data_IF_994015634078
#
_entry.id   IF_994015634078
#
_cell.length_a   1.000
_cell.length_b   1.000
_cell.length_c   1.000
_cell.angle_alpha   90.00
_cell.angle_beta   90.00
_cell.angle_gamma   90.00
#
_symmetry.space_group_name_H-M   'P 1'
#
loop_
_entity.id
_entity.type
_entity.pdbx_description
1 polymer ?
#
# COMPACT_ATOMS: atom_id res chain seq x y z
N UNK A 1 17.56 12.06 -26.15
CA UNK A 1 18.14 11.68 -25.30
C UNK A 1 17.42 10.61 -24.12
N UNK A 2 17.65 9.52 -23.68
CA UNK A 2 16.14 8.46 -23.15
C UNK A 2 16.55 8.76 -21.70
N UNK A 3 15.44 9.47 -21.12
CA UNK A 3 15.53 10.07 -19.80
C UNK A 3 15.53 9.01 -18.79
N UNK A 4 15.71 7.63 -19.04
CA UNK A 4 15.79 6.47 -18.43
C UNK A 4 17.18 5.86 -17.79
N UNK A 5 17.44 4.99 -17.20
CA UNK A 5 18.84 4.30 -16.72
C UNK A 5 18.99 5.09 -14.97
N UNK A 6 17.91 5.58 -14.44
CA UNK A 6 18.55 6.33 -13.01
C UNK A 6 18.55 5.22 -11.70
N UNK A 7 19.47 4.03 -12.32
CA UNK A 7 19.18 3.14 -11.14
C UNK A 7 19.95 3.38 -9.96
N UNK A 8 20.67 4.33 -10.00
CA UNK A 8 20.75 4.99 -8.41
C UNK A 8 19.71 5.28 -7.62
N UNK A 9 18.72 5.66 -8.23
CA UNK A 9 17.53 6.44 -8.10
C UNK A 9 16.39 5.20 -7.69
N UNK A 10 16.52 4.19 -8.56
CA UNK A 10 15.75 3.20 -8.00
C UNK A 10 16.09 2.22 -6.59
N UNK A 11 17.53 2.25 -7.00
CA UNK A 11 17.89 1.49 -5.87
C UNK A 11 17.51 2.34 -4.20
N UNK A 12 18.05 3.66 -4.29
CA UNK A 12 18.09 4.44 -2.85
C UNK A 12 16.39 4.37 -2.58
N UNK A 13 15.71 4.72 -3.77
CA UNK A 13 13.95 4.82 -3.21
C UNK A 13 13.44 3.51 -2.94
N UNK A 14 13.82 2.55 -3.36
CA UNK A 14 13.37 0.98 -3.03
C UNK A 14 13.62 0.73 -1.64
N UNK A 15 14.94 1.13 -1.63
CA UNK A 15 15.89 0.88 0.06
C UNK A 15 15.30 1.40 0.91
N UNK A 16 15.09 2.72 0.86
CA UNK A 16 14.40 3.46 1.56
C UNK A 16 12.97 2.68 1.95
N UNK A 17 11.77 2.52 1.07
CA UNK A 17 10.44 1.89 1.05
C UNK A 17 10.75 0.26 1.64
N UNK A 18 11.89 -0.29 1.61
CA UNK A 18 11.80 -1.62 1.87
C UNK A 18 12.07 -1.64 3.45
N UNK A 19 13.75 -1.09 3.95
CA UNK A 19 13.65 -0.43 5.41
C UNK A 19 12.52 -0.41 5.95
N UNK A 20 12.32 0.95 5.68
CA UNK A 20 11.20 1.66 6.61
C UNK A 20 9.85 0.21 6.38
N UNK A 21 9.50 -0.33 5.15
CA UNK A 21 8.24 -1.52 5.60
C UNK A 21 9.30 -2.46 6.72
N UNK A 22 10.42 -3.03 6.61
CA UNK A 22 11.24 -4.18 7.41
C UNK A 22 10.89 -3.58 8.63
N UNK A 23 10.96 -2.47 9.36
CA UNK A 23 11.01 -1.64 10.51
C UNK A 23 9.41 -1.95 11.49
N UNK A 24 8.55 -2.21 10.23
CA UNK A 24 7.25 -2.56 10.53
C UNK A 24 6.52 -3.68 11.08
N UNK A 25 6.61 -4.72 9.74
CA UNK A 25 6.35 -5.87 9.69
C UNK A 25 7.11 -6.87 10.54
N UNK A 26 8.62 -6.42 10.95
CA UNK A 26 9.63 -7.45 11.33
C UNK A 26 9.36 -8.96 11.03
N UNK A 27 9.22 -9.29 10.07
CA UNK A 27 9.38 -10.79 9.48
C UNK A 27 9.74 -12.31 10.52
N UNK A 28 8.77 -12.92 10.93
CA UNK A 28 9.07 -13.71 12.29
C UNK A 28 9.66 -15.22 11.47
N UNK A 29 7.90 -15.94 10.49
CA UNK A 29 7.94 -16.78 9.75
C UNK A 29 8.14 -17.01 8.33
N UNK A 30 8.13 -18.09 7.89
CA UNK A 30 7.87 -18.24 6.45
C UNK A 30 7.04 -17.81 5.51
N UNK A 31 6.00 -17.37 6.53
CA UNK A 31 4.95 -16.68 5.69
C UNK A 31 5.53 -15.20 5.55
N UNK A 32 5.38 -14.44 6.88
CA UNK A 32 6.08 -13.49 6.65
C UNK A 32 7.11 -12.84 5.73
N UNK A 33 8.08 -13.82 5.38
CA UNK A 33 8.97 -13.29 5.09
C UNK A 33 8.26 -13.97 3.27
N UNK A 34 7.74 -14.32 2.96
CA UNK A 34 7.11 -14.83 1.51
C UNK A 34 5.85 -13.11 1.41
N UNK A 35 5.51 -12.92 2.13
CA UNK A 35 4.47 -11.62 2.40
C UNK A 35 5.72 -10.15 1.90
N UNK A 36 6.65 -10.33 3.02
CA UNK A 36 7.47 -8.99 2.48
C UNK A 36 8.41 -9.16 1.67
N UNK A 37 8.87 -9.92 0.88
CA UNK A 37 9.42 -10.57 -0.31
C UNK A 37 8.56 -9.98 -1.63
N UNK A 38 7.39 -10.34 -1.40
CA UNK A 38 6.50 -9.88 -2.44
C UNK A 38 6.54 -8.54 -2.58
N UNK A 39 6.01 -8.07 -1.72
CA UNK A 39 6.26 -6.39 -0.98
C UNK A 39 7.58 -5.72 -1.55
N UNK A 40 8.26 -6.42 -1.28
CA UNK A 40 9.84 -5.38 -2.28
C UNK A 40 10.16 -5.75 -3.13
N UNK A 41 9.40 -6.75 -3.93
CA UNK A 41 9.34 -6.90 -5.05
C UNK A 41 8.73 -5.92 -5.58
N UNK A 42 7.36 -5.80 -5.83
CA UNK A 42 6.24 -4.87 -6.07
C UNK A 42 7.23 -2.99 -5.88
N UNK A 43 8.03 -2.63 -4.86
CA UNK A 43 8.60 -1.96 -4.69
C UNK A 43 9.75 -1.71 -5.65
N UNK A 44 10.57 -2.69 -5.66
CA UNK A 44 11.50 -2.78 -6.86
C UNK A 44 11.29 -2.72 -8.13
N UNK A 45 10.08 -3.76 -8.69
CA UNK A 45 9.27 -3.33 -9.70
C UNK A 45 8.86 -1.80 -10.27
N UNK A 46 8.11 -1.22 -9.31
CA UNK A 46 7.68 0.00 -9.40
C UNK A 46 8.90 0.74 -9.98
N UNK A 47 9.97 1.20 -8.58
CA UNK A 47 10.86 2.17 -9.46
C UNK A 47 11.71 1.43 -10.21
N UNK A 48 11.74 0.74 -10.85
CA UNK A 48 12.84 0.28 -12.14
C UNK A 48 11.70 0.75 -13.08
N UNK A 49 10.31 0.40 -13.13
CA UNK A 49 9.90 1.31 -13.92
C UNK A 49 9.65 2.40 -14.36
N UNK A 50 9.87 2.96 -13.60
CA UNK A 50 9.49 4.50 -12.93
C UNK A 50 10.92 5.23 -13.78
N UNK A 51 12.06 4.66 -13.00
CA UNK A 51 13.57 5.67 -13.04
C UNK A 51 14.37 4.75 -13.81
N UNK A 52 14.16 3.12 -14.34
CA UNK A 52 15.22 2.28 -14.33
C UNK A 52 14.72 1.85 -15.97
N UNK A 53 14.50 1.09 -16.31
CA UNK A 53 13.56 0.52 -17.69
C UNK A 53 12.14 0.40 -17.67
N UNK A 54 11.72 1.33 -18.52
CA UNK A 54 9.84 1.35 -18.45
C UNK A 54 9.07 0.18 -18.85
N UNK A 55 9.66 -0.71 -18.95
CA UNK A 55 8.67 -2.20 -19.23
C UNK A 55 7.47 -1.73 -20.09
N UNK A 56 6.21 -1.41 -18.63
CA UNK A 56 4.98 -0.67 -19.64
C UNK A 56 5.03 -0.48 -20.66
N UNK A 57 6.03 0.40 -20.30
CA UNK A 57 5.56 1.20 -21.88
C UNK A 57 6.50 0.67 -23.25
N UNK A 58 7.25 0.45 -23.07
CA UNK A 58 7.99 -0.65 -24.68
C UNK A 58 6.84 -1.78 -24.91
N UNK A 59 6.09 -2.28 -24.18
CA UNK A 59 5.86 -3.57 -24.16
C UNK A 59 4.42 -2.38 -24.84
N UNK A 60 3.67 -1.45 -24.41
CA UNK A 60 2.56 -0.94 -24.88
C UNK A 60 2.90 0.13 -26.05
N UNK A 61 4.38 0.32 -26.39
CA UNK A 61 4.53 1.42 -27.44
C UNK A 61 3.52 1.70 -28.91
N UNK A 62 3.61 -0.01 -29.19
CA UNK A 62 3.27 0.02 -30.48
C UNK A 62 1.98 0.55 -31.06
N UNK A 63 1.07 -0.31 -30.00
CA UNK A 63 -0.29 0.32 -29.58
C UNK A 63 -0.62 1.99 -28.85
N UNK A 64 0.20 2.56 -28.58
CA UNK A 64 -0.40 4.01 -27.95
C UNK A 64 0.32 4.67 -29.09
N UNK A 65 1.66 4.56 -29.59
CA UNK A 65 2.27 5.25 -31.15
C UNK A 65 0.78 5.18 -31.82
N UNK A 66 -0.05 3.93 -32.33
CA UNK A 66 -0.87 4.12 -33.31
C UNK A 66 -1.97 4.95 -33.22
N UNK A 67 -2.28 5.07 -31.59
CA UNK A 67 -3.43 5.97 -31.20
C UNK A 67 -3.67 7.19 -30.69
N UNK A 68 -1.72 7.48 -29.92
CA UNK A 68 -1.57 8.86 -29.67
C UNK A 68 -0.29 9.13 -30.44
N UNK A 69 -0.07 9.51 -31.73
CA UNK A 69 1.46 9.79 -32.08
C UNK A 69 1.60 11.14 -32.20
N UNK A 70 1.21 11.97 -31.26
CA UNK A 70 1.08 13.02 -31.05
C UNK A 70 2.67 12.74 -29.41
N UNK A 71 2.37 11.63 -29.18
CA UNK A 71 3.01 11.81 -27.58
C UNK A 71 4.36 10.99 -27.54
N UNK A 72 5.23 11.90 -26.83
CA UNK A 72 6.53 11.79 -26.87
C UNK A 72 6.89 10.49 -25.59
N UNK A 73 6.55 9.29 -26.02
CA UNK A 73 6.14 7.90 -25.02
C UNK A 73 7.81 7.32 -24.29
N UNK A 74 8.65 8.25 -24.82
CA UNK A 74 9.98 8.13 -24.20
C UNK A 74 10.79 8.89 -23.49
N UNK A 75 9.70 10.07 -23.00
CA UNK A 75 9.90 10.89 -22.18
C UNK A 75 9.82 10.71 -20.45
N UNK A 76 10.92 11.67 -19.63
CA UNK A 76 10.75 11.35 -18.03
C UNK A 76 9.49 12.10 -17.51
N UNK A 77 8.60 12.63 -18.36
CA UNK A 77 7.29 13.31 -18.03
C UNK A 77 6.36 12.25 -18.29
N UNK A 78 6.40 11.25 -18.62
CA UNK A 78 5.37 9.82 -18.51
C UNK A 78 4.61 9.43 -17.23
N UNK A 79 5.10 10.55 -16.22
CA UNK A 79 4.17 10.37 -15.22
C UNK A 79 3.02 11.17 -15.40
N UNK A 80 3.12 11.24 -16.56
CA UNK A 80 1.47 12.22 -16.98
C UNK A 80 0.71 10.80 -17.75
N UNK A 81 1.07 9.49 -17.69
CA UNK A 81 0.22 8.26 -18.54
C UNK A 81 -0.97 8.59 -18.19
N UNK A 82 -1.82 8.75 -17.23
CA UNK A 82 -3.31 9.02 -17.02
C UNK A 82 -3.52 9.91 -17.93
N UNK A 83 -2.84 11.25 -17.47
CA UNK A 83 -3.08 12.69 -18.34
C UNK A 83 -2.73 12.87 -20.12
N UNK A 84 -2.11 11.92 -20.71
CA UNK A 84 -2.45 11.39 -22.19
C UNK A 84 -3.71 10.63 -22.59
N UNK A 85 -3.60 9.77 -21.74
CA UNK A 85 -4.78 8.78 -21.97
C UNK A 85 -6.11 9.75 -21.55
N UNK A 86 -5.98 10.12 -21.03
CA UNK A 86 -7.41 10.90 -20.59
C UNK A 86 -7.16 11.97 -21.41
N UNK A 87 -6.57 12.34 -21.92
CA UNK A 87 -6.46 14.06 -23.15
C UNK A 87 -6.66 15.70 -22.49
N UNK A 88 -6.28 15.37 -20.70
CA UNK A 88 -6.52 16.23 -20.25
C UNK A 88 -4.98 17.34 -20.63
N UNK A 89 -5.84 18.86 -20.29
CA UNK A 89 -4.73 20.06 -19.95
C UNK A 89 -4.70 21.11 -19.46
N UNK A 90 -3.60 21.51 -19.26
CA UNK A 90 -3.07 21.92 -17.67
C UNK A 90 -1.83 21.72 -16.86
N UNK A 91 -1.37 21.85 -16.02
CA UNK A 91 0.00 21.17 -15.42
C UNK A 91 -0.24 20.01 -14.50
N UNK A 92 0.71 19.09 -15.32
CA UNK A 92 0.19 17.79 -14.72
C UNK A 92 0.42 17.58 -13.49
N UNK A 93 1.32 18.32 -12.74
CA UNK A 93 1.46 18.21 -10.72
C UNK A 93 0.10 18.39 -10.08
N UNK A 94 -1.13 19.55 -11.15
CA UNK A 94 -2.14 19.83 -10.71
C UNK A 94 -3.12 18.09 -10.61
N UNK A 95 -2.68 17.63 -11.32
CA UNK A 95 -3.77 16.70 -12.16
C UNK A 95 -4.62 15.97 -10.81
N UNK A 96 -6.09 15.53 -10.74
CA UNK A 96 -6.72 15.17 -9.89
C UNK A 96 -6.02 13.55 -8.97
N UNK A 97 -5.54 12.84 -9.84
CA UNK A 97 -4.62 11.91 -9.96
C UNK A 97 -3.62 11.59 -8.73
N UNK A 98 -2.94 12.85 -9.64
CA UNK A 98 -1.13 13.28 -8.59
C UNK A 98 -1.81 13.77 -7.12
N UNK A 99 -2.71 14.21 -7.31
CA UNK A 99 -3.53 15.21 -5.85
C UNK A 99 -3.51 13.71 -5.09
N UNK A 100 -4.81 12.95 -5.32
CA UNK A 100 -5.32 11.77 -5.04
C UNK A 100 -3.98 11.08 -4.58
N UNK A 101 -3.03 10.32 -5.33
CA UNK A 101 -2.24 9.71 -5.19
C UNK A 101 -1.28 10.16 -3.78
N UNK A 102 -0.99 11.44 -4.04
CA UNK A 102 0.20 12.15 -3.04
C UNK A 102 -0.74 12.16 -1.35
N UNK A 103 -2.10 12.01 -1.37
CA UNK A 103 -2.85 12.29 -0.35
C UNK A 103 -2.87 10.61 -0.04
N UNK A 104 -3.55 9.83 -0.70
CA UNK A 104 -2.89 8.03 -0.19
C UNK A 104 -2.13 7.72 0.11
N UNK A 105 -0.61 8.41 -0.49
CA UNK A 105 0.50 7.87 0.22
C UNK A 105 1.14 8.56 1.30
N UNK A 106 0.50 10.05 1.74
CA UNK A 106 1.15 10.68 2.60
C UNK A 106 0.18 10.35 3.97
N UNK A 107 -0.98 10.48 3.57
CA UNK A 107 -1.86 9.64 4.26
C UNK A 107 -1.94 8.01 5.08
N UNK A 108 -1.54 7.41 4.40
CA UNK A 108 -0.98 5.86 4.45
C UNK A 108 -0.10 5.85 5.09
N UNK A 109 1.19 6.59 4.96
CA UNK A 109 2.32 6.85 5.61
C UNK A 109 1.65 7.31 7.41
N UNK A 110 1.11 8.76 7.49
CA UNK A 110 0.64 8.87 8.67
C UNK A 110 0.10 7.78 9.64
N UNK A 111 -1.21 6.86 8.81
CA UNK A 111 -1.80 6.26 9.48
C UNK A 111 -1.46 4.93 9.66
N UNK A 112 -0.25 4.59 8.98
CA UNK A 112 1.12 3.52 9.14
C UNK A 112 1.64 3.96 11.11
N UNK A 113 1.90 5.43 10.50
CA UNK A 113 2.93 5.56 11.62
C UNK A 113 1.99 5.92 12.75
N UNK A 114 0.73 6.01 12.92
CA UNK A 114 -0.18 6.12 14.22
C UNK A 114 -0.83 4.75 14.44
N UNK A 115 -0.55 3.72 13.59
CA UNK A 115 -1.61 2.57 13.59
C UNK A 115 0.02 1.88 14.92
N UNK A 116 1.59 2.01 14.26
CA UNK A 116 2.29 1.24 14.82
C UNK A 116 2.42 1.95 16.60
N UNK A 117 2.28 3.52 16.73
CA UNK A 117 2.40 3.48 18.24
C UNK A 117 1.66 2.47 18.85
N UNK A 118 0.54 2.83 18.66
CA UNK A 118 -0.87 1.47 19.49
C UNK A 118 -0.42 0.48 19.64
N UNK A 119 0.21 0.01 18.03
CA UNK A 119 0.51 -1.79 18.15
C UNK A 119 1.41 -2.01 19.97
N UNK A 120 2.75 -0.83 19.29
CA UNK A 120 3.92 -1.24 19.76
C UNK A 120 3.80 -0.89 21.19
N UNK A 121 3.04 -0.25 21.68
CA UNK A 121 2.27 0.01 23.24
C UNK A 121 1.97 -1.23 23.83
N UNK A 122 1.13 -1.67 23.09
CA UNK A 122 0.04 -2.92 22.94
C UNK A 122 1.06 -4.12 23.26
N UNK A 123 2.43 -4.55 22.82
CA UNK A 123 2.94 -5.26 22.42
C UNK A 123 3.72 -4.81 23.50
N UNK A 124 4.30 -4.34 24.16
CA UNK A 124 5.03 -3.77 25.22
C UNK A 124 4.62 -4.28 26.33
N UNK A 125 3.42 -4.15 26.90
CA UNK A 125 2.54 -4.67 27.90
C UNK A 125 2.41 -5.83 27.73
N UNK A 126 2.05 -6.40 26.64
CA UNK A 126 1.69 -7.93 26.58
C UNK A 126 0.22 -8.07 26.38
N UNK A 127 -0.29 -7.31 25.82
CA UNK A 127 -1.89 -7.32 26.20
C UNK A 127 -2.52 -6.76 24.77
N UNK A 128 -3.72 -7.43 24.63
CA UNK A 128 -4.55 -6.84 23.10
C UNK A 128 -4.41 -5.39 22.74
N UNK A 129 -4.30 -4.78 21.42
CA UNK A 129 -4.26 -3.32 21.08
C UNK A 129 -5.83 -3.52 20.93
N UNK A 130 -6.59 -2.60 21.40
CA UNK A 130 -7.65 -2.38 21.51
C UNK A 130 -7.91 -0.80 21.32
N UNK A 131 -7.33 -0.09 21.16
CA UNK A 131 -6.94 1.77 21.70
C UNK A 131 -6.77 2.27 20.22
N UNK A 132 -7.33 3.53 19.76
CA UNK A 132 -7.01 4.33 18.48
C UNK A 132 -8.08 3.29 17.20
N UNK A 133 -6.68 3.14 16.35
CA UNK A 133 -7.14 2.58 15.26
C UNK A 133 -7.72 1.41 15.28
N UNK A 134 -7.01 0.38 16.34
CA UNK A 134 -7.43 -1.10 16.38
C UNK A 134 -8.78 -1.08 17.14
N UNK A 135 -9.41 0.23 18.01
CA UNK A 135 -10.68 -0.07 18.13
C UNK A 135 -11.63 -0.46 17.34
N UNK A 136 -11.62 0.48 16.32
CA UNK A 136 -12.69 0.11 15.17
C UNK A 136 -12.05 -0.98 13.91
N UNK A 137 -10.93 -1.62 13.53
CA UNK A 137 -10.66 -2.42 12.72
C UNK A 137 -9.03 -3.03 13.29
N UNK A 138 -9.59 -4.80 12.85
CA UNK A 138 -7.70 -5.47 13.51
C UNK A 138 -6.61 -5.15 13.43
N UNK A 139 -6.73 -4.82 11.91
CA UNK A 139 -5.18 -4.72 11.02
C UNK A 139 -5.53 -3.58 10.17
N UNK A 140 -5.15 -2.47 11.25
CA UNK A 140 -5.30 -0.89 10.80
C UNK A 140 -3.60 -0.99 10.12
N UNK A 141 -3.05 -1.64 10.21
CA UNK A 141 -1.37 -1.62 9.63
C UNK A 141 -1.61 -2.22 8.17
N UNK A 142 -1.91 -3.16 7.82
CA UNK A 142 -2.50 -3.81 6.80
C UNK A 142 -3.00 -2.50 5.68
N UNK A 143 -4.01 -2.16 6.44
CA UNK A 143 -4.75 -0.99 5.31
C UNK A 143 -3.91 -0.21 4.82
N UNK A 144 -3.17 0.38 5.82
CA UNK A 144 -2.02 1.49 5.39
C UNK A 144 -1.25 1.03 4.59
N UNK A 145 -0.88 -0.13 4.67
CA UNK A 145 0.18 -0.60 3.41
C UNK A 145 -0.78 -0.76 2.11
N UNK A 146 -1.78 -1.36 2.14
CA UNK A 146 -2.71 -1.83 0.61
C UNK A 146 -3.01 -0.06 0.44
N UNK A 147 -2.93 0.84 1.42
CA UNK A 147 -3.46 2.55 0.44
C UNK A 147 -2.00 3.21 0.29
N UNK A 148 -1.09 3.10 0.92
CA UNK A 148 0.15 3.64 0.31
C UNK A 148 0.67 2.53 -1.23
N UNK A 149 0.58 1.25 -1.06
CA UNK A 149 0.53 0.72 -2.27
C UNK A 149 -0.36 1.53 -3.40
N UNK A 150 -1.16 1.41 -2.96
CA UNK A 150 -2.58 1.88 -3.87
C UNK A 150 -2.14 3.23 -4.35
N UNK A 151 -1.56 4.61 -3.18
CA UNK A 151 -1.02 5.40 -3.79
C UNK A 151 0.03 5.26 -4.66
N UNK A 152 0.89 4.65 -5.08
CA UNK A 152 2.10 4.81 -5.85
C UNK A 152 1.26 3.99 -7.17
N UNK A 153 0.60 3.22 -7.32
CA UNK A 153 0.06 2.67 -8.42
C UNK A 153 -0.88 3.53 -9.13
N UNK A 154 -1.58 4.44 -8.40
CA UNK A 154 -2.40 5.37 -8.76
C UNK A 154 -1.64 6.31 -9.19
N UNK A 155 0.01 6.83 -9.14
CA UNK A 155 0.45 7.34 -9.29
C UNK A 155 1.51 7.43 -11.10
N UNK A 156 1.87 5.70 -10.80
CA UNK A 156 2.72 5.24 -12.01
C UNK A 156 2.29 3.50 -12.09
N UNK A 157 0.67 3.74 -12.80
CA UNK A 157 0.40 2.44 -13.42
C UNK A 157 1.21 1.33 -13.91
N UNK A 158 2.10 0.84 -13.47
CA UNK A 158 2.75 -0.39 -14.33
C UNK A 158 2.08 -1.44 -14.52
N UNK A 159 2.11 -2.33 -15.53
CA UNK A 159 1.20 -3.64 -15.95
C UNK A 159 2.06 -4.74 -15.11
N UNK A 160 2.96 -4.67 -14.48
CA UNK A 160 3.33 -5.91 -13.36
C UNK A 160 2.80 -5.27 -12.34
N UNK A 161 2.85 -3.74 -11.47
CA UNK A 161 2.40 -3.45 -10.44
C UNK A 161 1.13 -3.68 -10.30
N UNK A 162 0.21 -3.57 -11.46
CA UNK A 162 -1.36 -3.77 -11.51
C UNK A 162 -1.72 -5.35 -11.40
N UNK A 163 -0.68 -6.10 -11.84
CA UNK A 163 -1.17 -7.62 -11.80
C UNK A 163 -0.61 -7.85 -10.15
N UNK A 164 0.91 -7.45 -9.57
CA UNK A 164 1.13 -7.85 -8.74
C UNK A 164 0.24 -7.66 -7.38
N UNK A 165 -0.33 -6.03 -7.52
CA UNK A 165 -1.08 -5.48 -6.30
C UNK A 165 -2.64 -5.98 -5.63
N UNK A 166 -3.59 -6.78 -6.54
CA UNK A 166 -4.03 -7.81 -6.00
C UNK A 166 -3.78 -9.33 -5.39
N UNK A 167 -2.59 -9.84 -5.96
CA UNK A 167 -1.58 -10.69 -5.24
C UNK A 167 -1.63 -10.54 -4.00
N UNK A 168 -0.74 -9.37 -3.57
CA UNK A 168 -0.45 -8.73 -2.61
C UNK A 168 -2.09 -8.34 -1.48
N UNK A 169 -3.04 -8.03 -1.86
CA UNK A 169 -3.88 -7.68 -1.49
C UNK A 169 -4.30 -9.22 -0.09
N UNK A 170 -4.50 -9.86 -1.70
CA UNK A 170 -4.55 -11.50 -0.81
C UNK A 170 -3.67 -11.84 0.03
N UNK A 171 -2.65 -12.21 -0.19
CA UNK A 171 -1.12 -12.39 0.58
C UNK A 171 -1.51 -11.34 2.35
N UNK A 172 -1.80 -10.48 1.83
CA UNK A 172 -2.11 -9.78 3.05
C UNK A 172 -3.55 -10.24 4.14
N UNK A 173 -4.49 -10.15 3.33
CA UNK A 173 -5.61 -11.05 4.24
C UNK A 173 -5.14 -12.35 4.42
N UNK A 174 -4.69 -13.27 4.40
CA UNK A 174 -4.39 -14.65 4.64
C UNK A 174 -3.59 -14.60 5.56
N UNK A 175 -2.22 -13.74 5.59
CA UNK A 175 -1.74 -13.28 6.50
C UNK A 175 -2.31 -12.76 7.99
N UNK A 176 -3.18 -11.71 7.82
CA UNK A 176 -4.06 -11.23 9.01
C UNK A 176 -4.80 -12.56 9.47
N UNK A 177 -5.38 -13.49 8.58
CA UNK A 177 -6.18 -14.59 9.32
C UNK A 177 -5.24 -15.33 9.85
N UNK A 178 -3.61 -15.49 9.67
CA UNK A 178 -3.05 -16.25 10.57
C UNK A 178 -2.65 -15.47 11.56
N UNK A 179 -2.25 -13.96 11.69
CA UNK A 179 -2.34 -13.72 13.12
C UNK A 179 -2.90 -13.71 13.90
N UNK A 180 -4.44 -13.36 13.56
CA UNK A 180 -5.99 -13.73 14.59
C UNK A 180 -5.68 -14.97 15.04
N UNK A 181 -5.11 -16.22 14.52
CA UNK A 181 -5.36 -17.60 14.98
C UNK A 181 -4.38 -17.46 16.05
N UNK A 182 -3.21 -16.32 15.57
CA UNK A 182 -1.55 -16.87 16.59
C UNK A 182 -2.42 -16.05 18.05
N UNK A 183 -3.16 -14.64 17.95
CA UNK A 183 -3.65 -13.73 18.42
C UNK A 183 -4.67 -14.59 19.46
N UNK A 184 -5.53 -15.45 19.10
CA UNK A 184 -6.25 -16.67 19.73
C UNK A 184 -6.30 -17.20 20.44
N UNK A 185 -4.50 -17.95 20.18
CA UNK A 185 -4.31 -18.96 20.95
C UNK A 185 -2.89 -18.12 22.24
N UNK A 186 -2.61 -16.67 22.23
CA UNK A 186 -2.01 -16.12 22.71
C UNK A 186 -2.87 -15.33 23.77
N UNK A 187 -3.79 -14.24 23.77
CA UNK A 187 -4.66 -14.01 24.34
C UNK A 187 -5.94 -14.72 24.82
N UNK A 188 -6.41 -15.35 24.04
CA UNK A 188 -7.78 -16.39 24.58
C UNK A 188 -8.82 -15.47 24.26
N UNK A 189 -9.50 -15.89 25.63
CA UNK A 189 -11.20 -15.04 25.26
C UNK A 189 -11.24 -13.79 24.39
N UNK A 190 -10.34 -13.08 25.53
CA UNK A 190 -9.77 -11.63 25.32
C UNK A 190 -9.81 -11.25 23.80
N UNK A 191 -9.29 -12.15 22.90
CA UNK A 191 -9.17 -11.54 21.53
C UNK A 191 -10.13 -11.55 21.24
N UNK A 192 -10.99 -13.03 21.45
CA UNK A 192 -11.99 -13.64 20.69
C UNK A 192 -13.08 -12.42 21.11
N UNK A 193 -13.71 -11.99 22.52
CA UNK A 193 -14.26 -10.88 22.86
C UNK A 193 -13.78 -9.04 21.86
N UNK A 194 -13.02 -8.66 21.80
CA UNK A 194 -12.60 -8.02 20.89
C UNK A 194 -12.75 -7.98 19.61
N UNK A 195 -12.65 -9.55 18.84
CA UNK A 195 -12.85 -9.43 17.74
C UNK A 195 -14.52 -9.64 16.98
N UNK A 196 -15.28 -10.37 18.11
CA UNK A 196 -16.61 -10.28 18.08
C UNK A 196 -17.07 -8.27 18.05
N UNK A 197 -16.60 -7.40 18.52
CA UNK A 197 -16.95 -5.95 17.95
C UNK A 197 -15.80 -5.50 17.21
N UNK A 198 -14.96 -6.05 16.76
CA UNK A 198 -14.34 -5.08 15.78
C UNK A 198 -14.54 -6.02 13.88
N UNK A 199 -14.11 -5.23 13.46
CA UNK A 199 -14.34 -5.80 11.66
C UNK A 199 -12.62 -5.84 11.68
N UNK A 200 -12.14 -7.06 10.48
CA UNK A 200 -10.82 -7.17 10.22
C UNK A 200 -10.24 -6.01 9.44
N UNK A 201 -11.10 -5.27 8.45
CA UNK A 201 -10.25 -4.00 7.57
C UNK A 201 -11.09 -3.17 7.16
N UNK A 202 -12.79 -3.30 7.53
CA UNK A 202 -13.66 -2.09 8.16
C UNK A 202 -14.33 -2.07 9.08
N UNK A 203 -14.60 -1.25 9.74
CA UNK A 203 -15.61 -1.08 10.61
C UNK A 203 -16.57 -2.01 10.71
N UNK A 204 -16.77 -2.87 11.73
CA UNK A 204 -18.36 -3.61 12.55
C UNK A 204 -19.34 -2.96 12.56
N UNK A 205 -20.27 -3.15 11.85
CA UNK A 205 -21.85 -2.19 11.73
C UNK A 205 -22.29 -2.43 13.19
N UNK A 206 -21.61 -3.38 14.46
CA UNK A 206 -22.15 -3.68 15.68
C UNK A 206 -21.69 -2.79 16.46
N UNK A 207 -20.17 -2.52 16.18
CA UNK A 207 -19.40 -1.25 17.00
C UNK A 207 -19.97 0.40 16.51
N UNK A 208 -19.81 0.63 15.27
CA UNK A 208 -20.76 1.53 14.64
C UNK A 208 -22.32 1.72 15.57
N UNK A 209 -22.96 0.87 15.57
CA UNK A 209 -23.90 0.96 16.41
C UNK A 209 -24.05 1.02 17.81
N UNK A 210 -22.96 0.27 18.45
CA UNK A 210 -22.85 0.80 20.30
C UNK A 210 -22.28 1.99 20.07
N UNK A 211 -21.65 2.90 19.37
CA UNK A 211 -20.99 4.12 19.37
C UNK A 211 -21.67 4.76 19.40
N UNK A 212 -22.53 4.84 18.26
CA UNK A 212 -23.85 5.94 18.13
C UNK A 212 -24.81 5.75 19.83
N UNK A 213 -25.10 4.80 20.11
CA UNK A 213 -26.05 4.58 21.08
C UNK A 213 -25.26 4.99 22.57
N UNK A 214 -24.58 5.15 22.60
CA UNK A 214 -23.32 5.72 24.03
C UNK A 214 -23.39 7.32 23.96
N UNK A 215 -23.79 8.10 22.32
CA UNK A 215 -23.37 9.02 22.43
C UNK A 215 -25.04 9.98 22.20
N UNK A 216 -26.16 9.12 22.65
CA UNK A 216 -27.41 9.52 22.57
C UNK A 216 -28.30 9.55 23.76
#
# INVERSE_FOLDING_TARGET
>A
MFEYGYWEIVVINSLIFIIFAFSFVRPKNVTDWRVFGTFSAFIVALFTEMYGFPLTIYLLSGWLSERFPQLNLFAHDSGHLWYDLLGLSGDPHTSPIHIASTLFINGGLLFLAITWIFLYRAQRKGVVAKSGPYALIRHPQYVAFIVIMFGFLLQWPTLLTLLMFPILVIMYIKLAKIEERESIKAFGEEYVTYADDTGRFFPSLKNLRKKFTINS
#
